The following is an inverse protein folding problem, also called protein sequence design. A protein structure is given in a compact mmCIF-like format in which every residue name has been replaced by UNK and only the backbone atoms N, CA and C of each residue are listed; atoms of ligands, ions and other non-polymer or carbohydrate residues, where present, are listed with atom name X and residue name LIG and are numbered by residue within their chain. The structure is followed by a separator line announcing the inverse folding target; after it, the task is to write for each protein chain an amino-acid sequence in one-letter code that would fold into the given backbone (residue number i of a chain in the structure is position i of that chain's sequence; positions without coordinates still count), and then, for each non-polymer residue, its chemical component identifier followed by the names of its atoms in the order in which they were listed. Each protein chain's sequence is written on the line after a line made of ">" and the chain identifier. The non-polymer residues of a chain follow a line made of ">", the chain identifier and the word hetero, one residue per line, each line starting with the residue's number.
data_IF_361181707041
#
_entry.id   IF_361181707041
#
_cell.length_a   1.000
_cell.length_b   1.000
_cell.length_c   1.000
_cell.angle_alpha   90.00
_cell.angle_beta   90.00
_cell.angle_gamma   90.00
#
_symmetry.space_group_name_H-M   'P 1'
#
loop_
_entity.id
_entity.type
_entity.pdbx_description
1 polymer ?
#
# COMPACT_ATOMS: atom_id res chain seq x y z
N UNK A 1 -10.96 13.26 8.10
CA UNK A 1 -9.90 12.96 7.18
C UNK A 1 -9.83 13.34 5.86
N UNK A 2 -9.81 14.11 5.06
CA UNK A 2 -9.86 14.10 3.40
C UNK A 2 -8.83 12.74 3.11
N UNK A 3 -9.54 12.03 2.95
CA UNK A 3 -8.70 10.76 1.79
C UNK A 3 -7.81 10.09 2.96
N UNK A 4 -8.87 9.48 3.61
CA UNK A 4 -7.87 8.57 4.88
C UNK A 4 -7.45 7.06 4.04
N UNK A 5 -8.24 6.83 2.82
CA UNK A 5 -7.71 5.22 2.13
C UNK A 5 -5.97 5.57 1.86
N UNK A 6 -5.63 6.47 1.33
CA UNK A 6 -4.41 6.12 0.76
C UNK A 6 -3.39 6.07 1.55
N UNK A 7 -3.41 7.07 2.69
CA UNK A 7 -2.23 6.84 3.75
C UNK A 7 -2.79 5.58 4.71
N UNK A 8 -3.57 4.89 4.46
CA UNK A 8 -4.00 3.43 5.48
C UNK A 8 -3.61 2.38 4.30
N UNK A 9 -3.44 2.18 3.22
CA UNK A 9 -2.77 1.57 2.84
C UNK A 9 -1.35 1.35 2.29
N UNK A 10 -1.28 2.38 2.56
CA UNK A 10 0.20 2.88 2.25
C UNK A 10 1.09 2.75 3.75
N UNK A 11 0.68 3.24 4.84
CA UNK A 11 0.86 2.41 6.14
C UNK A 11 0.69 0.62 6.15
N UNK A 12 -0.30 -0.03 5.62
CA UNK A 12 -0.13 -1.68 5.82
C UNK A 12 0.82 -1.82 5.01
N UNK A 13 1.05 -1.43 3.72
CA UNK A 13 1.67 -1.88 2.81
C UNK A 13 3.06 -1.48 3.50
N UNK A 14 3.63 -1.18 4.05
CA UNK A 14 4.71 -0.43 5.01
C UNK A 14 4.78 -1.83 5.68
N UNK A 15 4.08 -1.88 6.85
CA UNK A 15 4.02 -2.96 7.57
C UNK A 15 4.44 -4.17 7.31
N UNK A 16 3.97 -4.65 6.29
CA UNK A 16 4.31 -5.84 5.58
C UNK A 16 5.29 -6.03 4.61
N UNK A 17 5.91 -5.11 3.99
CA UNK A 17 6.71 -4.79 3.39
C UNK A 17 7.93 -4.80 4.62
N UNK A 18 7.98 -4.29 5.69
CA UNK A 18 9.37 -4.24 6.32
C UNK A 18 9.29 -5.69 7.01
N UNK A 19 8.03 -6.14 7.51
CA UNK A 19 8.00 -7.38 8.28
C UNK A 19 8.48 -9.11 7.32
N UNK A 20 8.29 -8.59 5.80
CA UNK A 20 8.89 -9.44 4.86
C UNK A 20 10.72 -9.11 4.68
N UNK A 21 10.75 -7.91 4.61
CA UNK A 21 12.07 -7.97 4.23
C UNK A 21 13.21 -7.99 5.63
N UNK A 22 13.04 -7.97 6.84
CA UNK A 22 13.84 -8.53 7.87
C UNK A 22 14.08 -9.80 6.99
N UNK A 23 15.66 -9.41 7.18
CA UNK A 23 16.12 -11.14 6.98
C UNK A 23 15.59 -12.05 5.91
N UNK A 24 15.36 -11.19 4.77
CA UNK A 24 14.31 -12.14 3.62
C UNK A 24 15.20 -12.67 3.05
N UNK A 25 16.83 -13.00 2.91
CA UNK A 25 17.32 -14.40 2.13
C UNK A 25 17.55 -15.04 3.29
N UNK A 26 16.89 -15.08 4.56
CA UNK A 26 17.40 -16.00 5.46
C UNK A 26 16.58 -16.97 6.51
N UNK A 27 15.26 -16.00 6.38
CA UNK A 27 14.30 -16.73 7.17
C UNK A 27 12.68 -16.66 6.34
N UNK A 28 13.05 -16.36 4.89
CA UNK A 28 11.57 -16.74 4.43
C UNK A 28 11.44 -17.47 3.64
N UNK A 29 12.42 -18.93 4.49
CA UNK A 29 12.93 -19.96 3.40
C UNK A 29 11.84 -20.97 4.00
N UNK A 30 11.50 -20.89 5.33
CA UNK A 30 11.49 -21.27 6.99
C UNK A 30 9.76 -21.00 6.98
N UNK A 31 8.65 -21.88 6.75
CA UNK A 31 7.27 -21.50 6.73
C UNK A 31 6.74 -20.85 9.01
N UNK A 32 7.84 -21.13 9.64
CA UNK A 32 7.80 -21.22 11.27
C UNK A 32 8.62 -19.93 11.26
N UNK A 33 9.52 -19.89 10.98
CA UNK A 33 10.00 -18.05 11.10
C UNK A 33 9.01 -17.32 10.31
N UNK A 34 8.69 -17.22 9.18
CA UNK A 34 7.61 -16.48 8.53
C UNK A 34 6.48 -16.16 9.54
N UNK A 35 5.73 -17.31 10.05
CA UNK A 35 4.67 -16.72 11.25
C UNK A 35 5.03 -16.40 11.90
N UNK A 36 6.18 -16.83 12.33
CA UNK A 36 6.79 -15.98 14.19
C UNK A 36 6.90 -14.75 13.81
N UNK A 37 7.23 -14.09 12.53
CA UNK A 37 7.57 -12.54 12.05
C UNK A 37 6.56 -11.97 12.19
N UNK A 38 5.30 -12.75 11.63
CA UNK A 38 4.01 -12.27 11.57
C UNK A 38 3.34 -12.34 13.10
N UNK A 39 3.34 -13.17 13.73
CA UNK A 39 2.99 -12.97 14.98
C UNK A 39 3.46 -11.66 15.67
N UNK A 40 5.04 -11.65 15.61
CA UNK A 40 5.71 -10.37 16.09
C UNK A 40 5.39 -8.90 15.31
N UNK A 41 4.94 -9.02 14.68
CA UNK A 41 4.74 -7.43 13.74
C UNK A 41 3.14 -7.14 14.28
N UNK A 42 2.25 -8.26 14.33
CA UNK A 42 0.95 -8.11 14.74
C UNK A 42 0.80 -7.83 16.19
N UNK A 43 1.71 -8.27 17.05
CA UNK A 43 2.00 -7.98 18.65
C UNK A 43 2.50 -6.20 18.21
N UNK A 44 3.52 -6.12 17.67
CA UNK A 44 4.25 -4.43 17.81
C UNK A 44 3.57 -3.67 17.05
N UNK A 45 2.95 -3.85 16.04
CA UNK A 45 1.55 -2.91 15.54
C UNK A 45 0.50 -2.49 16.75
N UNK A 46 -0.17 -3.67 17.39
CA UNK A 46 -1.22 -3.95 18.26
C UNK A 46 -0.58 -2.47 19.24
N UNK A 47 0.59 -3.01 19.75
CA UNK A 47 0.98 -2.48 21.09
C UNK A 47 1.41 -1.00 20.63
N UNK A 48 1.78 -0.45 19.65
CA UNK A 48 2.11 0.64 19.12
C UNK A 48 0.51 1.91 18.61
N UNK A 49 -0.10 0.98 18.23
CA UNK A 49 -1.21 1.62 17.61
C UNK A 49 -2.20 1.73 18.96
N UNK A 50 -1.99 0.72 19.94
CA UNK A 50 -3.13 0.77 21.31
C UNK A 50 -2.70 0.96 22.80
N UNK A 51 -1.39 0.91 22.82
CA UNK A 51 -0.60 1.48 24.31
C UNK A 51 0.31 2.74 23.98
N UNK A 52 0.78 2.83 22.78
CA UNK A 52 1.81 3.67 22.80
C UNK A 52 1.50 5.21 22.26
N UNK A 53 2.10 6.04 23.00
CA UNK A 53 2.16 7.59 22.22
C UNK A 53 3.07 7.83 21.12
N UNK A 54 3.28 6.99 20.39
CA UNK A 54 3.79 6.82 19.11
C UNK A 54 3.47 7.67 17.75
N UNK A 55 2.39 7.29 17.82
CA UNK A 55 1.41 7.59 16.62
C UNK A 55 1.07 9.08 17.04
N UNK A 56 1.15 9.15 18.28
CA UNK A 56 0.52 11.20 18.67
C UNK A 56 1.98 11.82 18.24
N UNK A 57 3.23 11.44 18.50
CA UNK A 57 4.21 11.91 17.67
C UNK A 57 4.86 11.84 16.59
N UNK A 58 4.47 10.89 15.78
CA UNK A 58 4.39 10.63 14.40
C UNK A 58 3.30 11.98 13.77
N UNK A 59 2.24 12.14 14.18
CA UNK A 59 1.85 13.10 14.05
C UNK A 59 1.64 14.45 14.01
N UNK A 60 2.46 15.12 15.75
CA UNK A 60 3.20 16.00 16.03
C UNK A 60 4.21 16.64 15.16
N UNK A 61 5.20 15.54 14.57
CA UNK A 61 6.37 15.76 13.46
C UNK A 61 5.50 15.88 12.17
N UNK A 62 4.77 15.41 11.84
CA UNK A 62 4.54 15.87 10.31
C UNK A 62 3.56 17.51 10.81
N UNK A 63 2.76 17.28 11.61
CA UNK A 63 1.84 18.72 11.53
C UNK A 63 3.36 19.93 11.41
N UNK A 64 4.71 19.70 12.54
CA UNK A 64 5.28 20.73 12.45
C UNK A 64 6.04 20.86 11.26
N UNK A 65 6.95 19.33 10.65
CA UNK A 65 7.42 19.72 9.17
C UNK A 65 7.13 19.63 8.36
N UNK A 66 5.67 19.23 8.01
CA UNK A 66 5.28 18.95 6.51
C UNK A 66 3.44 19.96 6.87
N UNK A 67 3.29 20.49 7.79
CA UNK A 67 2.12 21.47 7.70
C UNK A 67 1.10 20.43 7.75
N UNK A 68 1.06 18.49 8.13
CA UNK A 68 -0.16 18.18 7.76
C UNK A 68 -1.01 18.14 9.08
N UNK A 69 -2.52 18.55 8.51
CA UNK A 69 -3.84 18.79 9.55
C UNK A 69 -4.27 17.90 9.63
N UNK A 70 -4.13 16.11 9.70
CA UNK A 70 -4.57 14.99 9.94
C UNK A 70 -5.24 15.09 11.86
N UNK A 71 -6.56 14.53 11.35
CA UNK A 71 -7.27 14.18 12.67
C UNK A 71 -6.20 12.58 13.48
N UNK A 72 -6.36 12.90 14.65
CA UNK A 72 -5.27 11.74 14.84
C UNK A 72 -6.23 10.74 15.64
N UNK A 73 -7.48 11.15 16.05
CA UNK A 73 -8.69 9.95 16.32
C UNK A 73 -9.36 9.33 15.52
N UNK A 74 -9.30 10.20 14.08
CA UNK A 74 -9.99 9.20 13.43
C UNK A 74 -9.22 8.62 12.52
N UNK A 75 -7.31 8.75 12.39
CA UNK A 75 -6.37 7.87 11.99
C UNK A 75 -6.42 6.16 12.84
N UNK A 76 -6.55 6.78 13.93
CA UNK A 76 -5.97 5.39 15.20
C UNK A 76 -7.66 4.12 15.11
N UNK A 77 -8.76 5.42 15.26
CA UNK A 77 -9.76 4.53 14.59
C UNK A 77 -9.89 3.64 13.73
N UNK A 78 -9.40 4.26 12.46
CA UNK A 78 -9.73 3.39 11.40
C UNK A 78 -8.72 2.18 11.16
N UNK A 79 -7.38 2.65 11.82
CA UNK A 79 -5.97 1.85 11.54
C UNK A 79 -6.49 0.24 12.75
N UNK A 80 -7.51 0.85 14.14
CA UNK A 80 -7.89 -0.42 14.74
C UNK A 80 -8.91 -1.08 13.90
N UNK A 81 -9.71 -0.86 13.52
CA UNK A 81 -11.02 -1.27 12.12
C UNK A 81 -10.36 -2.86 11.41
N UNK A 82 -8.90 -2.02 11.11
CA UNK A 82 -8.27 -3.53 9.96
C UNK A 82 -7.20 -4.04 10.80
N UNK A 83 -7.41 -3.91 11.78
CA UNK A 83 -5.81 -4.33 12.88
C UNK A 83 -5.60 -5.96 11.86
N UNK A 84 -6.85 -6.68 12.23
CA UNK A 84 -6.16 -8.32 12.18
C UNK A 84 -6.24 -8.20 10.74
N UNK A 85 -7.08 -8.10 9.87
CA UNK A 85 -7.05 -8.36 8.01
C UNK A 85 -5.87 -8.60 7.24
N UNK A 86 -4.98 -7.27 7.52
CA UNK A 86 -3.88 -7.43 6.68
C UNK A 86 -2.90 -9.03 7.22
N UNK A 87 -2.89 -9.36 8.91
CA UNK A 87 -2.40 -10.81 8.89
C UNK A 87 -3.29 -11.99 8.30
N UNK A 88 -4.79 -11.87 8.12
CA UNK A 88 -5.21 -12.61 7.70
C UNK A 88 -4.79 -13.19 6.28
N UNK A 89 -4.44 -11.74 5.41
CA UNK A 89 -3.88 -11.43 4.10
C UNK A 89 -2.41 -11.99 3.97
N UNK A 90 -1.42 -12.32 4.93
CA UNK A 90 -0.15 -12.68 4.56
C UNK A 90 -0.20 -14.16 5.05
N UNK A 91 -1.49 -14.50 5.86
CA UNK A 91 -1.49 -16.36 6.00
C UNK A 91 -2.20 -16.78 4.90
N UNK A 92 -2.80 -16.02 4.06
CA UNK A 92 -3.55 -16.62 3.04
C UNK A 92 -2.61 -16.77 1.83
N UNK A 93 -1.60 -15.30 1.65
CA UNK A 93 -0.77 -15.71 0.81
C UNK A 93 0.17 -17.32 0.82
N UNK A 94 0.24 -16.86 2.22
CA UNK A 94 1.25 -18.54 2.30
C UNK A 94 0.49 -19.52 2.24
N UNK A 95 -0.88 -19.88 2.24
CA UNK A 95 -1.25 -21.04 2.09
C UNK A 95 -1.54 -21.08 1.01
N UNK A 96 -1.76 -20.02 0.24
CA UNK A 96 -1.96 -20.26 -1.60
C UNK A 96 -0.25 -20.64 -2.14
N UNK A 97 0.68 -19.92 -1.61
CA UNK A 97 1.97 -21.15 -2.00
C UNK A 97 2.32 -22.20 -1.50
N UNK A 98 1.77 -22.50 -0.56
CA UNK A 98 1.97 -24.18 -0.06
C UNK A 98 0.85 -25.17 -0.57
N UNK A 99 -0.52 -24.78 -0.99
CA UNK A 99 -1.56 -25.78 -1.64
C UNK A 99 -0.67 -25.94 -3.18
N UNK A 100 0.12 -26.84 -3.44
CA UNK A 100 0.31 -27.53 -3.95
C UNK A 100 -0.41 -29.04 -4.68
N UNK A 101 -0.96 -29.31 -3.55
CA UNK A 101 -1.72 -30.33 -3.98
C UNK A 101 -3.23 -30.49 -4.68
N UNK A 102 -3.33 -31.11 -5.37
CA UNK A 102 -5.35 -30.94 -5.87
C UNK A 102 -5.87 -31.65 -4.58
N UNK A 103 -6.32 -30.21 -4.51
CA UNK A 103 -6.97 -30.84 -3.57
C UNK A 103 -9.06 -31.46 -3.99
N UNK A 104 -9.07 -32.28 -3.02
CA UNK A 104 -9.80 -33.37 -3.65
C UNK A 104 -11.53 -32.53 -3.78
N UNK A 105 -12.04 -32.80 -4.92
CA UNK A 105 -13.16 -32.16 -5.48
C UNK A 105 -14.57 -31.85 -4.30
N UNK A 106 -14.74 -32.57 -3.37
CA UNK A 106 -15.32 -33.22 -2.66
C UNK A 106 -15.18 -31.99 -1.26
N UNK A 107 -13.95 -32.29 -0.52
CA UNK A 107 -12.97 -30.89 0.12
C UNK A 107 -13.47 -29.78 -0.48
N UNK A 108 -13.25 -29.30 -1.59
CA UNK A 108 -13.92 -28.04 -2.23
C UNK A 108 -15.23 -27.36 -2.16
N UNK A 109 -16.01 -28.83 -2.70
CA UNK A 109 -17.61 -28.47 -2.62
C UNK A 109 -17.52 -28.27 -0.80
N UNK A 110 -17.20 -29.10 -0.09
CA UNK A 110 -17.51 -28.80 1.27
C UNK A 110 -17.14 -27.60 1.99
N UNK A 111 -16.19 -27.13 1.81
CA UNK A 111 -15.41 -25.19 2.31
C UNK A 111 -16.59 -24.72 1.34
N UNK A 112 -16.60 -24.72 -0.16
CA UNK A 112 -17.65 -23.85 -0.23
C UNK A 112 -19.18 -23.80 -0.01
N UNK A 113 -20.02 -24.75 0.39
CA UNK A 113 -20.71 -25.18 0.94
C UNK A 113 -20.21 -24.61 2.48
N UNK A 114 -19.74 -24.30 3.55
CA UNK A 114 -19.23 -24.19 4.67
C UNK A 114 -18.98 -22.46 4.24
N UNK A 115 -18.75 -22.02 3.20
CA UNK A 115 -18.92 -20.55 2.89
C UNK A 115 -19.77 -19.82 2.70
N UNK A 116 -20.51 -20.85 2.06
CA UNK A 116 -22.02 -19.88 1.47
C UNK A 116 -22.63 -20.08 2.82
N UNK A 117 -22.51 -20.92 3.76
CA UNK A 117 -23.36 -21.02 4.94
C UNK A 117 -22.45 -19.74 6.03
N UNK A 118 -21.02 -19.38 5.99
CA UNK A 118 -20.82 -18.58 6.65
C UNK A 118 -21.19 -16.77 6.02
N UNK A 119 -20.95 -16.85 4.83
CA UNK A 119 -21.53 -15.34 4.02
C UNK A 119 -23.20 -15.27 4.66
N UNK A 120 -24.14 -16.06 4.92
CA UNK A 120 -25.83 -16.75 5.08
C UNK A 120 -25.72 -15.72 6.36
N UNK A 121 -24.99 -16.83 6.97
CA UNK A 121 -25.01 -16.13 8.52
C UNK A 121 -24.22 -14.60 8.91
N UNK A 122 -23.74 -14.19 8.49
CA UNK A 122 -22.29 -13.03 8.98
C UNK A 122 -23.31 -11.85 8.10
N UNK A 123 -24.71 -11.98 6.89
CA UNK A 123 -25.23 -11.19 6.74
C UNK A 123 -26.48 -11.13 7.39
N UNK A 124 -26.73 -11.87 7.58
CA UNK A 124 -27.91 -12.52 9.17
C UNK A 124 -27.48 -11.48 10.36
N UNK A 125 -26.34 -11.84 10.62
CA UNK A 125 -25.25 -11.24 11.90
C UNK A 125 -26.07 -9.99 11.79
N UNK A 126 -25.50 -9.21 10.62
CA UNK A 126 -25.36 -8.22 10.21
C UNK A 126 -26.61 -7.31 10.53
N UNK A 127 -27.64 -8.29 10.40
CA UNK A 127 -29.27 -7.59 10.23
C UNK A 127 -30.01 -7.70 11.88
N UNK A 128 -29.50 -8.44 12.86
CA UNK A 128 -29.43 -8.68 13.80
C UNK A 128 -28.67 -8.69 14.75
N UNK A 129 -27.66 -8.92 15.28
CA UNK A 129 -27.25 -8.82 16.10
C UNK A 129 -26.05 -7.89 16.51
N UNK A 130 -25.60 -7.65 15.21
CA UNK A 130 -24.27 -6.28 14.93
C UNK A 130 -25.74 -5.33 14.13
N UNK A 131 -26.53 -4.90 14.43
CA UNK A 131 -27.72 -3.86 13.81
C UNK A 131 -26.97 -2.57 14.30
N UNK A 132 -26.62 -2.54 15.19
CA UNK A 132 -26.18 -1.10 16.46
C UNK A 132 -24.94 -0.84 15.45
N UNK A 133 -24.62 0.59 15.21
CA UNK A 133 -23.10 0.93 14.83
C UNK A 133 -22.24 0.33 15.58
N UNK A 134 -22.25 0.62 17.06
CA UNK A 134 -21.41 0.62 17.79
C UNK A 134 -21.02 -1.43 18.05
N UNK A 135 -21.32 -2.02 17.94
CA UNK A 135 -21.75 -3.45 17.91
C UNK A 135 -20.79 -3.51 17.14
N UNK A 136 -21.33 -3.25 15.77
CA UNK A 136 -20.21 -3.76 14.67
C UNK A 136 -19.44 -3.55 14.54
N UNK A 137 -18.58 -2.13 15.08
CA UNK A 137 -17.29 -1.54 15.15
C UNK A 137 -16.71 -1.94 16.08
N UNK A 138 -17.35 -2.54 17.14
CA UNK A 138 -16.14 -3.34 18.20
C UNK A 138 -16.07 -4.36 17.90
N UNK A 139 -16.67 -5.91 17.22
CA UNK A 139 -16.73 -6.66 16.35
C UNK A 139 -16.22 -6.99 15.47
N UNK A 140 -16.14 -5.71 14.30
CA UNK A 140 -15.55 -5.64 13.38
C UNK A 140 -13.89 -6.22 13.02
N UNK A 141 -12.77 -5.94 13.82
CA UNK A 141 -11.74 -6.16 13.84
C UNK A 141 -11.49 -8.18 13.83
N UNK A 142 -12.60 -8.40 14.14
CA UNK A 142 -12.26 -10.01 14.61
C UNK A 142 -13.71 -10.62 13.48
N UNK A 143 -14.03 -10.03 12.73
CA UNK A 143 -15.15 -10.74 11.98
C UNK A 143 -14.72 -10.28 10.28
N UNK A 144 -14.05 -9.56 10.02
CA UNK A 144 -14.16 -8.68 9.01
C UNK A 144 -13.69 -9.59 7.76
N UNK A 145 -12.60 -10.41 8.19
CA UNK A 145 -11.93 -11.54 7.44
C UNK A 145 -13.11 -12.84 7.33
N UNK A 146 -14.42 -12.57 8.16
CA UNK A 146 -14.89 -14.31 7.86
C UNK A 146 -15.42 -14.22 6.28
N UNK A 147 -16.08 -13.16 5.98
CA UNK A 147 -16.93 -12.98 4.60
C UNK A 147 -15.41 -12.90 3.34
N UNK A 148 -14.52 -12.55 3.91
CA UNK A 148 -13.54 -12.27 2.92
C UNK A 148 -13.13 -14.05 2.54
N UNK A 149 -12.53 -14.93 3.52
CA UNK A 149 -12.30 -15.91 3.30
C UNK A 149 -13.49 -17.01 3.00
N UNK A 150 -14.50 -16.87 3.16
CA UNK A 150 -16.14 -17.56 2.58
C UNK A 150 -16.10 -17.38 0.94
N UNK A 151 -16.04 -16.17 0.61
CA UNK A 151 -16.22 -15.45 -0.91
C UNK A 151 -15.14 -16.46 -1.76
N UNK A 152 -13.93 -16.62 -0.91
CA UNK A 152 -12.51 -17.09 -1.56
C UNK A 152 -12.48 -18.55 -1.72
N UNK A 153 -13.43 -19.15 -0.51
CA UNK A 153 -13.51 -20.95 -0.68
C UNK A 153 -15.21 -20.78 -1.69
N UNK A 154 -16.12 -20.40 -1.68
CA UNK A 154 -17.12 -20.06 -2.59
C UNK A 154 -16.50 -20.54 -4.03
N UNK A 155 -15.55 -19.21 -4.58
CA UNK A 155 -15.21 -18.92 -5.77
C UNK A 155 -14.00 -20.16 -6.32
N UNK A 156 -13.12 -20.95 -5.02
CA UNK A 156 -12.27 -21.80 -5.37
C UNK A 156 -12.73 -22.73 -5.78
N UNK A 157 -14.37 -23.48 -5.69
CA UNK A 157 -14.92 -24.92 -5.96
C UNK A 157 -14.83 -25.46 -7.85
N UNK A 158 -14.84 -24.71 -8.62
CA UNK A 158 -13.98 -24.76 -10.04
C UNK A 158 -14.05 -23.83 -11.15
N UNK A 159 -13.30 -24.03 -11.88
CA UNK A 159 -12.58 -23.28 -12.41
C UNK A 159 -13.49 -22.72 -13.41
N UNK A 160 -14.62 -22.42 -13.36
CA UNK A 160 -15.71 -21.72 -14.43
C UNK A 160 -16.42 -20.40 -13.25
N UNK A 161 -16.29 -21.12 -12.32
CA UNK A 161 -16.86 -20.32 -11.08
C UNK A 161 -15.57 -19.34 -10.84
N UNK A 162 -14.74 -19.68 -10.68
CA UNK A 162 -13.09 -18.32 -10.31
C UNK A 162 -13.21 -18.16 -11.61
N UNK A 163 -13.12 -18.28 -12.83
CA UNK A 163 -12.46 -17.35 -13.76
C UNK A 163 -14.04 -16.55 -14.76
N UNK A 164 -15.57 -16.63 -14.35
CA UNK A 164 -16.39 -15.97 -14.41
C UNK A 164 -16.77 -14.46 -14.03
N UNK A 165 -16.32 -13.57 -14.51
CA UNK A 165 -16.24 -12.29 -13.84
C UNK A 165 -16.89 -11.15 -14.73
N UNK A 166 -17.60 -10.49 -13.91
CA UNK A 166 -18.14 -8.89 -14.76
C UNK A 166 -17.09 -8.66 -15.32
N UNK A 167 -16.78 -8.02 -16.36
CA UNK A 167 -15.57 -6.96 -17.15
C UNK A 167 -16.08 -5.71 -16.93
N UNK A 168 -17.11 -5.38 -16.64
CA UNK A 168 -17.49 -4.11 -16.43
C UNK A 168 -17.28 -3.46 -14.59
N UNK A 169 -17.30 -4.44 -13.64
CA UNK A 169 -16.54 -4.77 -12.37
C UNK A 169 -15.17 -4.89 -12.34
N UNK A 170 -14.57 -5.45 -13.13
CA UNK A 170 -13.19 -5.78 -12.92
C UNK A 170 -12.37 -4.11 -13.73
N UNK A 171 -13.19 -3.88 -14.62
CA UNK A 171 -12.82 -2.31 -14.74
C UNK A 171 -12.82 -1.13 -13.84
N UNK A 172 -13.86 -1.12 -13.07
CA UNK A 172 -14.23 -0.41 -11.83
C UNK A 172 -13.11 -0.72 -10.98
N UNK A 173 -12.53 -1.97 -10.51
CA UNK A 173 -11.83 -2.03 -9.81
C UNK A 173 -10.52 -1.87 -9.86
N UNK A 174 -9.81 -1.50 -11.20
CA UNK A 174 -8.81 -1.31 -12.07
C UNK A 174 -8.60 0.17 -11.53
N UNK A 175 -9.50 1.36 -11.41
CA UNK A 175 -9.51 2.57 -11.37
C UNK A 175 -10.50 2.72 -9.97
N UNK A 176 -10.39 1.97 -8.97
CA UNK A 176 -10.85 1.78 -7.52
C UNK A 176 -10.42 2.90 -6.77
N UNK A 177 -9.01 2.89 -6.55
CA UNK A 177 -8.31 4.56 -5.93
C UNK A 177 -8.70 5.95 -6.57
N UNK A 178 -8.27 6.11 -7.86
CA UNK A 178 -8.57 7.57 -8.31
C UNK A 178 -10.04 7.20 -7.96
N UNK A 179 -10.99 6.44 -8.34
CA UNK A 179 -12.76 6.41 -8.17
C UNK A 179 -13.05 6.88 -7.03
N UNK A 180 -12.65 6.74 -5.79
CA UNK A 180 -12.69 6.57 -4.08
C UNK A 180 -11.97 8.21 -4.33
N UNK A 181 -11.17 8.82 -4.22
CA UNK A 181 -10.92 9.76 -4.51
C UNK A 181 -11.15 11.18 -5.11
N UNK A 182 -11.59 10.58 -6.14
CA UNK A 182 -12.61 11.56 -7.22
C UNK A 182 -13.63 11.70 -6.79
N UNK A 183 -14.46 10.96 -6.03
CA UNK A 183 -15.81 11.38 -5.28
C UNK A 183 -16.28 12.39 -4.63
N UNK A 184 -14.64 12.73 -3.55
CA UNK A 184 -14.94 13.71 -3.02
C UNK A 184 -15.08 15.21 -3.64
N UNK A 185 -14.48 15.05 -4.58
CA UNK A 185 -14.27 16.23 -5.90
C UNK A 185 -15.47 16.72 -6.66
N UNK A 186 -16.10 15.46 -6.86
CA UNK A 186 -17.06 15.33 -8.20
C UNK A 186 -18.27 15.28 -8.34
N UNK A 187 -18.70 14.13 -6.93
CA UNK A 187 -19.89 13.81 -6.66
C UNK A 187 -20.35 14.58 -5.14
N UNK A 188 -19.28 14.79 -3.99
CA UNK A 188 -20.03 14.83 -2.84
C UNK A 188 -19.50 16.94 -2.50
N UNK A 189 -19.98 16.90 -1.81
CA UNK A 189 -19.89 18.60 -1.40
C UNK A 189 -18.37 18.20 -0.42
N UNK A 190 -18.18 19.68 -0.15
CA UNK A 190 -16.94 19.93 0.66
C UNK A 190 -17.49 19.35 2.60
N UNK A 191 -18.75 19.30 2.37
CA UNK A 191 -19.01 18.57 3.76
C UNK A 191 -19.00 16.93 4.07
N UNK A 192 -18.88 16.50 2.72
CA UNK A 192 -18.87 14.80 2.38
C UNK A 192 -20.22 14.27 2.89
N UNK A 193 -21.70 15.35 2.68
CA UNK A 193 -22.88 15.05 2.88
C UNK A 193 -24.06 15.30 2.52
N UNK A 194 -23.51 16.57 1.52
CA UNK A 194 -24.25 16.78 0.33
C UNK A 194 -23.78 15.87 -0.87
N UNK A 195 -24.39 16.12 -2.03
CA UNK A 195 -24.22 15.56 -3.02
C UNK A 195 -24.45 16.63 -3.95
N UNK A 196 -23.29 16.93 -5.15
CA UNK A 196 -23.47 18.34 -6.12
C UNK A 196 -24.06 17.58 -7.51
N UNK A 197 -25.27 18.69 -7.26
CA UNK A 197 -26.16 18.35 -8.23
C UNK A 197 -25.74 19.23 -9.60
N UNK A 198 -25.83 19.01 -10.80
CA UNK A 198 -25.73 19.53 -11.80
C UNK A 198 -26.97 20.99 -12.02
N UNK A 199 -26.13 22.17 -11.37
CA UNK A 199 -27.49 23.15 -11.53
C UNK A 199 -28.47 23.70 -12.79
N UNK A 200 -27.69 22.85 -13.97
CA UNK A 200 -28.43 22.89 -15.21
C UNK A 200 -29.84 22.08 -15.23
N UNK A 201 -29.92 20.79 -14.19
CA UNK A 201 -30.61 19.99 -14.25
C UNK A 201 -31.38 19.94 -13.31
N UNK A 202 -31.81 20.86 -12.89
CA UNK A 202 -32.75 21.93 -11.57
C UNK A 202 -34.05 21.21 -12.02
N UNK A 203 -34.72 20.81 -11.82
CA UNK A 203 -36.47 20.08 -11.73
C UNK A 203 -37.04 20.82 -10.62
N UNK A 204 -37.94 19.84 -10.33
CA UNK A 204 -39.06 20.48 -9.07
C UNK A 204 -38.40 19.75 -7.75
N UNK A 205 -36.93 19.05 -7.85
CA UNK A 205 -36.68 18.10 -6.86
C UNK A 205 -37.23 17.10 -6.79
N UNK A 206 -38.11 16.20 -7.50
CA UNK A 206 -38.50 15.09 -7.89
C UNK A 206 -37.34 13.67 -7.88
N UNK A 207 -37.33 12.97 -7.35
CA UNK A 207 -36.71 12.02 -7.44
C UNK A 207 -36.28 11.40 -9.00
N UNK A 208 -37.15 11.44 -10.13
CA UNK A 208 -36.91 11.71 -11.02
C UNK A 208 -35.12 12.75 -11.83
N UNK A 209 -35.55 13.76 -11.18
CA UNK A 209 -34.59 14.53 -11.36
C UNK A 209 -33.36 14.17 -10.97
N UNK A 210 -33.42 13.57 -9.78
CA UNK A 210 -32.27 13.35 -9.35
C UNK A 210 -31.54 12.07 -9.66
N UNK A 211 -32.47 11.29 -10.64
CA UNK A 211 -32.53 9.65 -11.23
C UNK A 211 -31.61 10.07 -12.72
N UNK A 212 -32.28 11.19 -13.12
CA UNK A 212 -31.56 12.35 -14.22
C UNK A 212 -30.38 12.25 -14.20
N UNK A 213 -29.77 13.64 -13.21
CA UNK A 213 -29.00 14.03 -12.99
C UNK A 213 -27.69 12.77 -12.42
N UNK A 214 -27.85 12.04 -12.13
CA UNK A 214 -27.35 10.56 -11.50
C UNK A 214 -26.70 10.26 -13.18
N UNK A 215 -27.69 9.85 -13.94
CA UNK A 215 -26.77 8.90 -14.81
C UNK A 215 -26.80 9.85 -15.61
N UNK A 216 -26.28 11.47 -15.83
CA UNK A 216 -25.35 12.08 -16.59
C UNK A 216 -24.21 12.20 -15.55
N UNK A 217 -24.20 12.35 -14.32
CA UNK A 217 -23.11 12.73 -13.61
C UNK A 217 -22.07 11.31 -13.65
N UNK A 218 -22.66 9.96 -13.26
CA UNK A 218 -22.05 8.97 -13.24
C UNK A 218 -20.87 8.88 -14.49
N UNK A 219 -21.43 8.72 -15.46
CA UNK A 219 -20.83 8.50 -16.86
C UNK A 219 -19.25 9.14 -16.73
N UNK A 220 -19.50 10.69 -16.64
CA UNK A 220 -18.86 11.68 -16.38
C UNK A 220 -17.81 11.37 -15.40
N UNK A 221 -18.53 10.85 -14.49
CA UNK A 221 -17.17 10.71 -13.36
C UNK A 221 -16.40 9.31 -13.43
N UNK A 222 -17.13 8.41 -14.30
CA UNK A 222 -16.16 6.93 -14.44
C UNK A 222 -15.02 6.99 -15.47
N UNK A 223 -15.71 8.09 -16.31
CA UNK A 223 -14.91 8.70 -17.63
C UNK A 223 -13.46 8.94 -16.84
N UNK A 224 -13.58 10.30 -16.29
CA UNK A 224 -12.56 11.06 -15.99
C UNK A 224 -11.62 10.11 -14.86
N UNK A 225 -12.15 9.08 -13.80
CA UNK A 225 -11.51 8.34 -13.02
C UNK A 225 -11.10 7.59 -14.06
N UNK A 226 -11.24 6.75 -14.88
CA UNK A 226 -10.06 5.75 -15.88
C UNK A 226 -9.54 6.71 -16.40
N UNK A 227 -9.44 8.27 -17.11
CA UNK A 227 -8.54 8.84 -17.44
C UNK A 227 -7.39 9.01 -16.29
N UNK A 228 -7.74 9.33 -15.41
CA UNK A 228 -6.89 9.91 -14.22
C UNK A 228 -6.04 8.62 -13.68
N UNK A 229 -6.29 7.39 -14.14
CA UNK A 229 -5.95 6.09 -13.01
C UNK A 229 -5.03 5.74 -14.39
N UNK A 230 -5.42 5.77 -15.67
CA UNK A 230 -4.10 5.97 -16.99
C UNK A 230 -2.82 6.96 -16.44
N UNK A 231 -3.49 8.03 -16.34
CA UNK A 231 -2.53 9.00 -15.65
C UNK A 231 -1.27 8.66 -14.97
N UNK A 232 -2.37 8.14 -13.29
CA UNK A 232 -1.48 7.50 -12.20
C UNK A 232 -0.40 6.83 -12.80
N UNK A 233 -0.95 5.71 -13.74
CA UNK A 233 -0.17 4.36 -13.60
C UNK A 233 0.63 4.68 -14.77
N UNK A 234 0.82 5.63 -15.96
CA UNK A 234 1.81 5.93 -16.16
C UNK A 234 2.66 7.18 -15.56
N UNK A 235 2.67 7.91 -14.75
CA UNK A 235 3.50 8.21 -13.81
C UNK A 235 4.20 6.86 -12.76
N UNK A 236 3.66 6.35 -12.34
CA UNK A 236 4.38 5.34 -11.97
C UNK A 236 5.20 4.31 -12.65
N UNK A 237 4.78 4.18 -14.46
CA UNK A 237 6.32 3.59 -14.73
C UNK A 237 7.29 4.71 -15.29
N UNK A 238 6.67 6.25 -15.33
CA UNK A 238 8.18 6.98 -15.39
C UNK A 238 8.41 6.87 -14.28
N UNK A 239 8.29 6.66 -12.93
CA UNK A 239 8.95 6.87 -11.70
C UNK A 239 10.08 5.47 -11.72
N UNK A 240 9.39 4.35 -12.16
CA UNK A 240 10.15 3.20 -12.03
C UNK A 240 10.46 2.55 -13.04
N UNK A 241 10.88 3.15 -14.02
CA UNK A 241 11.58 3.01 -15.43
C UNK A 241 13.16 3.44 -15.02
N UNK A 242 13.93 2.20 -14.46
CA UNK A 242 15.38 2.20 -14.49
C UNK A 242 15.68 2.66 -16.43
N UNK A 243 16.76 3.57 -16.68
CA UNK A 243 16.82 3.53 -17.96
C UNK A 243 18.32 2.37 -17.72
N UNK A 244 17.68 1.04 -18.49
CA UNK A 244 18.90 0.00 -18.91
C UNK A 244 19.66 0.59 -18.89
N UNK A 245 21.25 -0.53 -18.06
CA UNK A 245 22.21 0.22 -18.22
C UNK A 245 22.48 -0.21 -20.01
N UNK A 246 23.17 0.75 -20.47
CA UNK A 246 23.41 0.19 -22.58
C UNK A 246 23.90 -1.03 -22.30
N UNK A 247 23.27 -2.27 -23.13
CA UNK A 247 24.13 -3.58 -22.83
C UNK A 247 25.36 -3.09 -23.59
N UNK A 248 26.63 -3.39 -23.36
CA UNK A 248 28.06 -3.17 -23.89
C UNK A 248 27.67 -4.53 -24.80
N UNK A 249 27.77 -3.93 -25.79
CA UNK A 249 27.72 -5.11 -27.03
C UNK A 249 29.06 -6.19 -26.54
N UNK A 250 28.77 -7.68 -26.94
CA UNK A 250 29.51 -8.53 -26.68
C UNK A 250 31.04 -8.11 -27.43
N UNK A 251 31.93 -7.89 -26.97
CA UNK A 251 33.20 -8.09 -27.87
C UNK A 251 33.28 -9.30 -29.08
N UNK A 252 34.17 -9.49 -30.03
CA UNK A 252 33.99 -10.40 -30.59
C UNK A 252 34.97 -11.28 -30.05
N UNK A 253 34.47 -12.82 -29.09
CA UNK A 253 35.77 -13.10 -29.31
C UNK A 253 37.22 -13.66 -30.12
N UNK A 254 37.89 -13.92 -29.71
CA UNK A 254 39.59 -14.30 -30.65
C UNK A 254 39.17 -15.59 -31.67
N UNK A 255 39.26 -15.36 -32.99
CA UNK A 255 38.94 -16.45 -33.61
C UNK A 255 40.63 -17.57 -33.13
N UNK A 256 39.94 -18.72 -33.17
CA UNK A 256 40.94 -19.77 -32.77
C UNK A 256 41.63 -19.98 -34.20
N UNK A 257 42.74 -18.96 -34.16
CA UNK A 257 43.57 -19.86 -35.04
C UNK A 257 44.70 -21.17 -34.65
N UNK A 258 44.56 -22.46 -35.34
CA UNK A 258 44.81 -23.96 -35.03
C UNK A 258 46.26 -23.95 -35.89
N UNK A 259 47.36 -24.32 -34.74
CA UNK A 259 48.75 -24.74 -35.20
C UNK A 259 49.41 -24.32 -35.90
N UNK A 260 50.78 -23.99 -34.74
CA UNK A 260 51.91 -24.77 -34.77
C UNK A 260 52.87 -25.26 -34.18
N UNK A 261 53.77 -26.08 -33.54
CA UNK A 261 54.68 -27.13 -32.46
C UNK A 261 55.97 -26.67 -32.58
N UNK A 262 56.37 -26.23 -31.14
CA UNK A 262 57.82 -26.46 -30.92
C UNK A 262 57.75 -25.70 -29.10
N UNK A 263 58.33 -27.16 -28.76
CA UNK A 263 59.67 -26.80 -27.97
C UNK A 263 59.77 -25.99 -27.77
N UNK A 264 60.68 -25.16 -26.13
CA UNK A 264 61.36 -25.65 -25.45
C UNK A 264 61.55 -25.18 -23.84
N UNK A 265 62.44 -25.99 -23.13
CA UNK A 265 62.94 -25.17 -21.66
C UNK A 265 62.31 -24.21 -20.99
N UNK A 266 62.32 -24.68 -19.59
CA UNK A 266 63.45 -24.29 -18.29
C UNK A 266 63.06 -22.69 -17.48
N UNK A 267 62.53 -22.96 -16.37
CA UNK A 267 63.06 -21.44 -15.42
C UNK A 267 62.60 -20.29 -15.40
N UNK A 268 61.79 -19.56 -14.26
CA UNK A 268 62.90 -18.97 -13.04
C UNK A 268 61.43 -17.96 -12.56
N UNK A 269 62.00 -17.25 -11.28
CA UNK A 269 61.06 -16.97 -10.12
C UNK A 269 61.60 -15.56 -9.35
N UNK A 270 59.98 -14.79 -9.06
CA UNK A 270 60.33 -13.69 -8.57
C UNK A 270 59.96 -12.41 -9.13
N UNK A 271 59.73 -11.22 -8.51
CA UNK A 271 59.93 -11.20 -6.67
C UNK A 271 58.81 -10.20 -6.68
N UNK A 272 58.46 -10.04 -5.48
CA UNK A 272 57.09 -10.18 -4.46
C UNK A 272 57.45 -8.72 -3.83
N UNK A 273 56.88 -7.53 -4.09
CA UNK A 273 57.12 -5.85 -4.05
C UNK A 273 56.30 -5.85 -2.65
N UNK A 274 57.24 -5.59 -1.51
CA UNK A 274 56.20 -4.73 -0.16
C UNK A 274 55.73 -3.20 -0.29
N UNK A 275 54.74 -2.87 0.22
CA UNK A 275 54.50 -1.68 0.33
C UNK A 275 53.88 -1.23 1.54
N UNK A 276 55.01 -0.71 2.36
CA UNK A 276 54.78 -0.08 3.14
C UNK A 276 53.33 0.66 4.23
N UNK A 277 53.67 0.95 5.17
CA UNK A 277 51.89 1.32 5.70
C UNK A 277 52.19 2.55 5.96
N UNK A 278 50.70 3.59 5.45
CA UNK A 278 50.31 4.56 5.47
C UNK A 278 49.20 4.57 6.47
N UNK A 279 49.50 5.27 7.65
CA UNK A 279 48.56 5.43 8.85
C UNK A 279 47.09 5.82 8.60
N UNK A 280 46.61 5.46 9.62
CA UNK A 280 44.27 5.22 9.91
C UNK A 280 44.11 6.88 9.92
N UNK A 281 44.90 7.63 9.55
CA UNK A 281 44.36 9.44 9.13
C UNK A 281 44.38 9.70 7.90
N UNK A 282 45.20 9.12 7.12
CA UNK A 282 45.54 9.10 5.69
C UNK A 282 44.62 8.85 4.97
N UNK A 283 43.60 7.62 5.24
CA UNK A 283 42.77 6.39 4.62
C UNK A 283 41.57 7.21 4.18
N UNK A 284 41.23 8.30 5.17
CA UNK A 284 40.07 9.16 5.37
C UNK A 284 39.47 9.98 4.25
N UNK A 285 40.62 10.57 4.46
CA UNK A 285 40.98 12.09 3.15
C UNK A 285 41.03 11.89 1.64
N UNK A 286 41.43 10.34 1.80
CA UNK A 286 41.59 9.93 0.25
C UNK A 286 40.27 9.30 -0.35
N UNK A 287 39.82 8.23 0.84
CA UNK A 287 38.18 7.65 0.78
C UNK A 287 37.35 9.08 0.46
N UNK A 288 36.98 9.95 1.23
CA UNK A 288 36.38 10.81 1.02
C UNK A 288 36.30 11.89 -0.27
N UNK A 289 37.60 12.08 -0.83
CA UNK A 289 38.05 12.53 -2.02
C UNK A 289 37.74 11.23 -3.24
N UNK A 290 37.81 10.36 -2.76
CA UNK A 290 37.22 9.02 -4.21
C UNK A 290 35.59 9.68 -4.46
N UNK A 291 34.93 9.40 -3.08
CA UNK A 291 33.70 9.34 -3.29
C UNK A 291 33.30 10.64 -3.75
N UNK A 292 33.53 12.18 -3.57
CA UNK A 292 33.28 12.89 -4.18
C UNK A 292 34.14 13.08 -6.03
N UNK A 293 34.87 12.38 -6.09
CA UNK A 293 35.17 12.32 -7.42
C UNK A 293 34.11 11.25 -8.44
N UNK A 294 33.64 10.28 -7.79
CA UNK A 294 32.67 9.56 -8.64
C UNK A 294 31.60 10.10 -8.28
N UNK A 295 30.89 11.04 -7.36
CA UNK A 295 30.00 11.25 -7.67
C UNK A 295 29.28 11.63 -9.30
N UNK A 296 28.37 10.87 -9.55
CA UNK A 296 27.96 11.15 -10.99
C UNK A 296 26.78 12.54 -11.82
N UNK A 297 27.48 13.21 -12.51
CA UNK A 297 27.05 14.32 -12.57
C UNK A 297 25.34 14.85 -12.66
N UNK A 298 25.19 15.82 -12.46
CA UNK A 298 23.92 16.24 -11.39
C UNK A 298 22.36 15.72 -12.14
N UNK A 299 23.09 16.11 -13.54
CA UNK A 299 22.01 15.68 -14.50
C UNK A 299 21.70 13.87 -14.80
N UNK A 300 22.84 13.32 -14.46
CA UNK A 300 22.92 11.86 -14.02
C UNK A 300 22.26 11.63 -12.90
N UNK A 301 22.27 12.30 -11.85
CA UNK A 301 21.77 12.23 -10.46
C UNK A 301 19.69 12.23 -10.53
N UNK A 302 19.23 13.41 -11.23
CA UNK A 302 18.27 13.67 -11.70
C UNK A 302 17.62 12.56 -12.20
N UNK A 303 18.32 11.12 -12.92
CA UNK A 303 17.86 10.53 -13.98
C UNK A 303 17.61 9.03 -12.96
N UNK A 304 18.23 9.22 -11.92
CA UNK A 304 17.91 7.95 -10.38
C UNK A 304 16.54 7.68 -10.06
N UNK A 305 15.89 6.61 -9.72
CA UNK A 305 14.83 6.26 -9.30
C UNK A 305 14.70 7.25 -8.29
N UNK A 306 15.58 7.20 -7.12
CA UNK A 306 16.07 7.66 -5.84
C UNK A 306 15.55 9.29 -6.28
N UNK A 307 16.50 10.37 -6.92
CA UNK A 307 16.20 11.52 -7.03
C UNK A 307 15.20 12.01 -7.54
N UNK A 308 14.25 11.12 -8.56
CA UNK A 308 12.20 11.27 -9.12
C UNK A 308 11.78 11.18 -8.01
N UNK A 309 11.80 10.38 -6.89
CA UNK A 309 11.12 10.77 -5.89
C UNK A 309 11.14 11.88 -5.14
N UNK A 310 12.69 11.79 -4.37
CA UNK A 310 13.04 13.28 -3.66
C UNK A 310 12.63 14.04 -3.94
N UNK A 311 13.17 14.61 -5.28
CA UNK A 311 11.96 15.99 -6.57
C UNK A 311 11.01 15.64 -5.83
N UNK A 312 10.17 14.70 -6.34
CA UNK A 312 8.82 15.06 -6.82
C UNK A 312 8.22 15.64 -4.60
N UNK A 313 8.80 14.32 -3.96
CA UNK A 313 8.71 14.40 -2.35
C UNK A 313 8.70 16.29 -2.17
N UNK A 314 10.05 16.64 -2.93
CA UNK A 314 10.11 18.00 -1.89
C UNK A 314 9.13 19.13 -2.98
N UNK A 315 9.03 18.96 -3.97
CA UNK A 315 7.84 19.95 -4.54
C UNK A 315 6.71 19.66 -3.93
N UNK A 316 5.82 18.43 -3.41
CA UNK A 316 4.56 18.16 -2.89
C UNK A 316 5.05 19.11 -1.20
N UNK A 317 6.12 18.45 -0.84
CA UNK A 317 6.35 19.98 0.53
C UNK A 317 6.40 21.01 0.57
N UNK A 318 6.97 21.79 -0.60
CA UNK A 318 6.81 23.05 -0.89
C UNK A 318 5.42 23.80 -1.08
N UNK A 319 4.88 22.96 -2.62
CA UNK A 319 3.36 23.17 -1.86
C UNK A 319 2.64 22.86 -0.90
N UNK A 320 2.66 22.02 0.04
CA UNK A 320 2.02 22.37 1.11
C UNK A 320 2.59 22.86 2.19
N UNK A 321 3.65 23.70 2.19
CA UNK A 321 3.90 24.53 2.75
C UNK A 321 3.43 25.99 2.31
N UNK A 322 3.45 26.47 0.99
CA UNK A 322 3.03 27.82 0.82
C UNK A 322 1.42 27.67 0.57
N UNK A 323 0.41 26.31 0.72
CA UNK A 323 -1.24 26.56 1.10
C UNK A 323 -1.74 26.83 2.01
N UNK A 324 -2.23 27.73 2.29
CA UNK A 324 -3.40 28.06 4.04
C UNK A 324 -3.85 27.03 4.51
N UNK A 325 -3.78 26.15 4.68
CA UNK A 325 -4.59 24.72 5.40
C UNK A 325 -5.55 25.61 6.02
N UNK A 326 -6.85 24.76 5.17
CA UNK A 326 -8.36 25.78 5.43
C UNK A 326 -8.46 25.73 7.20
N UNK A 327 -9.11 26.74 7.33
CA UNK A 327 -9.11 27.43 8.69
C UNK A 327 -10.43 27.04 9.26
N UNK A 328 -9.93 25.99 10.70
CA UNK A 328 -10.68 25.11 11.26
C UNK A 328 -12.44 25.04 11.14
N UNK A 329 -12.92 24.67 10.02
CA UNK A 329 -14.09 24.05 10.07
C UNK A 329 -14.62 22.98 11.02
N UNK A 330 -15.55 22.87 11.18
CA UNK A 330 -16.07 21.32 12.08
C UNK A 330 -16.16 20.54 11.35
N UNK A 331 -15.49 19.32 11.55
CA UNK A 331 -15.36 18.12 11.36
C UNK A 331 -16.59 17.37 10.82
N UNK A 332 -17.14 17.79 9.55
CA UNK A 332 -18.23 17.34 9.18
C UNK A 332 -18.89 15.72 9.89
N UNK A 333 -20.14 16.07 11.18
CA UNK A 333 -20.28 15.72 12.10
C UNK A 333 -20.69 13.70 11.30
N UNK A 334 -19.87 13.44 12.06
CA UNK A 334 -20.21 11.60 11.99
C UNK A 334 -19.56 11.44 12.96
N UNK A 335 -18.71 12.11 14.20
CA UNK A 335 -17.52 11.25 15.05
C UNK A 335 -17.50 12.58 16.37
N UNK A 336 -18.97 12.74 16.56
CA UNK A 336 -17.91 13.61 18.22
C UNK A 336 -18.09 12.21 19.05
N UNK A 337 -16.89 12.00 19.70
CA UNK A 337 -17.00 11.23 21.01
C UNK A 337 -17.33 11.67 22.42
N UNK A 338 -18.90 11.36 22.21
CA UNK A 338 -19.23 11.85 23.84
C UNK A 338 -17.99 11.07 25.06
N UNK A 339 -17.19 11.79 25.30
CA UNK A 339 -16.61 11.83 26.32
C UNK A 339 -17.81 11.49 27.92
N UNK A 340 -17.50 10.31 28.03
CA UNK A 340 -18.53 9.74 28.83
C UNK A 340 -18.04 11.08 30.29
N UNK A 341 -18.20 12.12 30.44
CA UNK A 341 -18.22 12.58 31.58
C UNK A 341 -18.52 12.12 32.70
N UNK A 342 -17.70 12.25 33.35
CA UNK A 342 -17.35 11.77 35.45
C UNK A 342 -18.47 12.71 35.63
N UNK A 343 -19.74 12.04 35.61
CA UNK A 343 -20.63 12.72 36.32
C UNK A 343 -20.28 12.54 37.97
N UNK A 344 -19.67 14.30 38.25
CA UNK A 344 -19.57 14.55 39.51
C UNK A 344 -20.90 14.41 40.10
N UNK A 345 -21.46 13.50 41.04
CA UNK A 345 -22.02 12.92 41.84
C UNK A 345 -22.55 14.46 42.92
N UNK A 346 -22.80 15.64 42.98
CA UNK A 346 -23.03 16.57 43.78
C UNK A 346 -23.74 17.21 43.67
N UNK A 347 -24.76 17.40 44.55
CA UNK A 347 -26.00 18.53 44.74
C UNK A 347 -27.32 18.75 43.51
#
# INVERSE_FOLDING_TARGET
>A
MFYYFSPLVSFWFMVVYLTMAVGHKRYNDDIQLVLAKICISAVIVAVVVLATPLTKWTFGFLRIFFNIKWSLEEWEYRVALDLFIVYIGMLSAIAYLKVKEELRLALRCSMALVGLVVMAGYAYACGTTLASMGDYRLWHPYLSFVPILAFIAVRNVSAPVRNYYSKGMAWLGQCSLETYTLQFHLFLAADTQGVLLVNQLRGDGSNFDRWKSLLVIVPVFLWVSSLTANATNNLVKIILSESKPEEHAPRPLPQQEEKERAEDSDDEDGPYMYEQGTGLLGRSRTTVSRYFQEMPPLRSMLRTLQARIIFILLVMWLFNLLTPGPIGGPVPDGFTPHRVGSGDATK
#
